data_IF_637501656584
#
_entry.id   IF_637501656584
#
_cell.length_a   1.000
_cell.length_b   1.000
_cell.length_c   1.000
_cell.angle_alpha   90.00
_cell.angle_beta   90.00
_cell.angle_gamma   90.00
#
_symmetry.space_group_name_H-M   'P 1'
#
loop_
_entity.id
_entity.type
_entity.pdbx_description
1 polymer ?
#
# COMPACT_ATOMS: atom_id res chain seq x y z
N UNK A 1 -12.60 0.10 -15.66
CA UNK A 1 -11.48 0.55 -15.56
C UNK A 1 -10.79 1.06 -14.24
N UNK A 2 -11.56 2.08 -14.06
CA UNK A 2 -11.15 3.35 -13.29
C UNK A 2 -10.83 2.49 -12.05
N UNK A 3 -11.80 1.28 -11.27
CA UNK A 3 -11.47 0.92 -10.30
C UNK A 3 -10.33 0.24 -9.82
N UNK A 4 -9.41 -0.14 -11.27
CA UNK A 4 -8.20 -0.60 -10.89
C UNK A 4 -7.48 0.28 -10.89
N UNK A 5 -7.50 1.57 -12.00
CA UNK A 5 -6.35 1.84 -11.43
C UNK A 5 -6.15 2.99 -10.39
N UNK A 6 -7.87 3.34 -9.35
CA UNK A 6 -7.49 3.26 -7.81
C UNK A 6 -6.55 2.54 -7.22
N UNK A 7 -6.90 1.37 -7.64
CA UNK A 7 -6.12 0.09 -6.43
C UNK A 7 -4.16 0.52 -6.84
N UNK A 8 -4.26 1.10 -8.50
CA UNK A 8 -2.56 1.39 -8.30
C UNK A 8 -2.01 2.18 -7.89
N UNK A 9 -2.82 3.30 -7.57
CA UNK A 9 -2.48 4.81 -7.38
C UNK A 9 -2.61 5.14 -5.14
N UNK A 10 -2.70 3.66 -4.46
CA UNK A 10 -2.60 4.12 -3.59
C UNK A 10 -1.42 4.52 -2.81
N UNK A 11 -1.75 5.24 -1.88
CA UNK A 11 -0.34 6.24 -1.27
C UNK A 11 0.62 5.23 -0.43
N UNK A 12 0.13 4.27 0.19
CA UNK A 12 1.36 2.72 0.85
C UNK A 12 1.37 1.81 -0.77
N UNK A 13 2.48 1.85 -0.87
CA UNK A 13 2.93 0.76 -1.88
C UNK A 13 2.84 -0.49 -1.55
N UNK A 14 2.64 -1.00 -0.28
CA UNK A 14 2.11 -2.06 0.21
C UNK A 14 0.64 -2.43 -0.22
N UNK A 15 -0.27 -1.59 -0.77
CA UNK A 15 -1.49 -1.72 -1.14
C UNK A 15 -1.78 -1.75 -2.53
N UNK A 16 -0.77 -1.66 -3.38
CA UNK A 16 -1.01 -1.64 -4.30
C UNK A 16 -0.74 -3.02 -5.20
N UNK A 17 -1.73 -3.53 -5.98
CA UNK A 17 -1.82 -4.90 -6.84
C UNK A 17 -0.63 -5.38 -7.24
N UNK A 18 0.05 -6.40 -7.30
CA UNK A 18 0.81 -6.72 -8.44
C UNK A 18 0.98 -6.58 -9.84
N UNK A 19 1.69 -6.24 -10.92
CA UNK A 19 1.17 -6.39 -12.26
C UNK A 19 0.31 -7.85 -12.69
N UNK A 20 0.73 -8.76 -12.30
CA UNK A 20 -0.28 -10.17 -12.67
C UNK A 20 -1.26 -10.03 -12.28
N UNK A 21 -1.94 -9.64 -11.13
CA UNK A 21 -3.37 -9.15 -10.67
C UNK A 21 -4.05 -8.30 -11.38
N UNK A 22 -3.06 -7.21 -11.49
CA UNK A 22 -4.00 -5.89 -12.14
C UNK A 22 -4.21 -6.12 -13.65
N UNK A 23 -3.71 -7.47 -14.32
CA UNK A 23 -3.82 -7.69 -15.55
C UNK A 23 -4.77 -9.00 -15.44
N UNK A 24 -5.14 -9.37 -14.76
CA UNK A 24 -6.30 -10.69 -14.32
C UNK A 24 -7.44 -9.68 -14.47
N UNK A 25 -6.89 -8.57 -13.49
CA UNK A 25 -8.78 -7.65 -12.81
C UNK A 25 -8.87 -7.02 -14.58
N UNK A 26 -7.49 -6.70 -15.37
CA UNK A 26 -8.17 -6.29 -16.97
C UNK A 26 -9.01 -7.25 -17.63
N UNK A 27 -8.39 -8.39 -17.74
CA UNK A 27 -9.03 -9.50 -18.52
C UNK A 27 -10.16 -9.82 -18.15
N UNK A 28 -10.55 -9.62 -16.68
CA UNK A 28 -11.80 -9.62 -16.20
C UNK A 28 -12.03 -11.32 -15.65
N UNK A 29 -10.99 -11.69 -15.49
CA UNK A 29 -10.56 -13.24 -14.63
C UNK A 29 -10.29 -12.89 -13.65
N UNK A 30 -10.05 -12.05 -12.84
CA UNK A 30 -10.26 -11.63 -11.36
C UNK A 30 -11.16 -10.30 -11.04
N UNK A 31 -12.62 -9.90 -9.84
CA UNK A 31 -13.05 -9.22 -9.43
C UNK A 31 -12.43 -8.26 -9.06
N UNK A 32 -12.61 -6.53 -9.32
CA UNK A 32 -12.18 -5.52 -8.68
C UNK A 32 -12.50 -5.46 -7.44
N UNK A 33 -11.54 -5.54 -6.38
CA UNK A 33 -12.08 -5.11 -5.13
C UNK A 33 -12.37 -3.67 -5.32
N UNK A 34 -13.52 -3.15 -4.07
CA UNK A 34 -13.53 -1.53 -4.05
C UNK A 34 -12.70 -1.01 -3.64
N UNK A 35 -11.87 0.27 -4.41
CA UNK A 35 -10.19 0.70 -3.77
C UNK A 35 -10.50 1.52 -2.90
N UNK A 36 -9.74 1.78 -1.80
CA UNK A 36 -10.05 2.64 -0.73
C UNK A 36 -9.32 3.75 -1.34
N UNK A 37 -9.85 4.95 -0.82
CA UNK A 37 -9.30 6.55 -0.99
C UNK A 37 -7.84 6.84 -0.57
N UNK A 38 -7.28 6.71 -1.91
CA UNK A 38 -5.69 6.80 -2.07
C UNK A 38 -5.36 8.53 -1.30
N UNK A 39 -6.27 9.34 -1.11
CA UNK A 39 -5.84 10.46 -0.17
C UNK A 39 -5.85 10.38 1.06
N UNK A 40 -6.42 9.36 1.88
CA UNK A 40 -7.06 8.89 3.16
C UNK A 40 -5.71 9.44 4.66
N UNK A 41 -4.56 9.49 4.09
CA UNK A 41 -3.18 10.26 4.69
C UNK A 41 -3.43 11.88 4.99
N UNK A 42 -4.62 12.21 4.26
CA UNK A 42 -4.67 13.69 4.59
C UNK A 42 -5.78 13.63 5.08
N UNK A 43 -6.26 13.10 5.49
CA UNK A 43 -7.93 13.18 6.58
C UNK A 43 -7.54 12.39 7.76
N UNK A 44 -6.72 12.53 9.05
CA UNK A 44 -6.34 11.15 9.44
C UNK A 44 -7.58 11.30 10.16
N UNK A 45 -8.79 11.61 10.50
CA UNK A 45 -10.03 11.16 11.67
C UNK A 45 -11.19 10.73 10.35
N UNK A 46 -11.01 10.41 9.44
CA UNK A 46 -12.26 9.67 8.68
C UNK A 46 -12.81 8.27 8.36
N UNK A 47 -11.44 7.98 8.29
CA UNK A 47 -11.28 6.20 7.67
C UNK A 47 -10.81 5.06 8.17
N UNK A 48 -10.98 5.21 9.67
CA UNK A 48 -10.21 4.06 10.18
C UNK A 48 -11.40 2.84 10.30
N UNK A 49 -12.52 2.63 9.82
CA UNK A 49 -13.36 1.29 10.42
C UNK A 49 -12.88 0.83 8.83
N UNK A 50 -12.83 1.60 7.57
CA UNK A 50 -13.00 0.93 6.46
C UNK A 50 -11.71 0.46 5.93
N UNK A 51 -10.67 0.79 6.43
CA UNK A 51 -9.42 0.25 5.81
C UNK A 51 -9.27 -0.75 6.81
N UNK A 52 -9.58 -1.38 7.63
CA UNK A 52 -9.30 -2.49 8.36
C UNK A 52 -9.83 -3.69 8.13
N UNK A 53 -10.81 -3.40 7.31
CA UNK A 53 -11.98 -4.78 6.55
C UNK A 53 -11.18 -4.77 5.04
N UNK A 54 -10.82 -3.89 4.52
CA UNK A 54 -10.49 -4.23 2.99
C UNK A 54 -8.61 -4.44 3.15
N UNK A 55 -8.10 -4.49 4.25
CA UNK A 55 -6.99 -4.73 4.52
C UNK A 55 -7.05 -6.54 4.90
N UNK A 56 -8.01 -6.91 5.65
CA UNK A 56 -8.04 -8.53 5.45
C UNK A 56 -8.71 -8.94 4.18
N UNK A 57 -9.46 -8.37 3.35
CA UNK A 57 -9.68 -9.01 2.06
C UNK A 57 -8.68 -9.17 0.75
N UNK A 58 -7.65 -8.56 1.40
CA UNK A 58 -6.48 -8.89 0.02
C UNK A 58 -5.40 -9.88 1.00
N UNK A 59 -5.42 -9.87 1.93
CA UNK A 59 -4.67 -10.83 2.75
C UNK A 59 -5.48 -12.37 2.25
N UNK A 60 -7.25 -12.62 2.40
CA UNK A 60 -7.13 -13.48 2.19
C UNK A 60 -7.41 -14.29 0.41
N UNK A 61 -6.56 -13.52 -0.14
CA UNK A 61 -7.01 -14.00 -1.18
C UNK A 61 -4.82 -14.89 -1.12
N UNK A 62 -5.37 -16.15 -1.21
CA UNK A 62 -4.09 -17.07 -0.77
C UNK A 62 -2.85 -17.11 -1.75
N UNK A 63 -2.30 -15.75 -1.39
CA UNK A 63 -0.08 -15.64 -1.55
C UNK A 63 0.53 -15.95 -0.70
N UNK A 64 0.71 -17.25 -0.12
CA UNK A 64 2.21 -17.81 0.60
C UNK A 64 3.37 -16.86 -0.24
N UNK A 65 3.54 -15.24 0.24
CA UNK A 65 4.54 -14.61 0.20
C UNK A 65 5.45 -15.37 1.13
N UNK A 66 6.65 -15.87 0.34
CA UNK A 66 7.92 -15.73 1.89
C UNK A 66 8.10 -14.64 2.70
N UNK A 67 8.22 -14.69 3.95
CA UNK A 67 8.70 -14.01 4.60
C UNK A 67 9.62 -13.61 4.80
N UNK A 68 10.07 -12.73 4.78
CA UNK A 68 10.91 -11.73 4.73
C UNK A 68 10.57 -10.88 6.39
N UNK A 69 11.04 -10.97 7.53
CA UNK A 69 10.77 -10.40 8.43
C UNK A 69 11.72 -9.57 8.45
N UNK A 70 11.36 -7.77 7.80
CA UNK A 70 12.07 -6.87 7.90
C UNK A 70 11.70 -5.96 9.58
N UNK A 71 12.37 -6.44 10.58
CA UNK A 71 12.17 -5.57 11.85
C UNK A 71 12.12 -3.77 11.70
N UNK A 72 11.24 -3.60 11.08
CA UNK A 72 10.91 -2.32 10.74
C UNK A 72 10.47 -1.21 12.73
N UNK A 73 11.40 -1.01 13.25
CA UNK A 73 11.52 0.10 13.77
C UNK A 73 11.47 0.89 13.36
N UNK A 74 10.56 1.86 13.59
CA UNK A 74 9.82 2.98 13.48
C UNK A 74 10.94 4.17 14.08
N UNK A 75 12.48 4.67 13.91
CA UNK A 75 13.25 5.81 13.75
C UNK A 75 12.53 7.08 13.44
N UNK A 76 12.32 7.72 14.54
CA UNK A 76 11.55 8.91 13.98
C UNK A 76 12.83 9.77 14.06
N UNK A 77 13.61 9.58 12.98
CA UNK A 77 14.75 11.01 12.46
C UNK A 77 14.22 11.34 11.16
N UNK A 78 14.59 12.97 11.01
CA UNK A 78 14.42 13.45 9.67
C UNK A 78 15.60 13.03 9.31
N UNK A 79 15.62 12.40 7.41
CA UNK A 79 16.65 12.61 7.09
C UNK A 79 16.60 13.74 6.58
N UNK A 80 18.08 14.09 6.47
CA UNK A 80 19.13 14.98 5.97
C UNK A 80 19.40 14.86 4.41
N UNK A 81 19.25 15.43 3.32
CA UNK A 81 19.49 15.37 2.26
C UNK A 81 21.00 15.99 1.69
N UNK A 82 22.01 15.83 1.41
CA UNK A 82 23.05 16.95 0.93
C UNK A 82 22.65 15.97 -0.33
N UNK A 83 23.61 16.89 -1.76
CA UNK A 83 23.85 16.41 -2.53
C UNK A 83 24.44 15.07 -2.99
N UNK A 84 23.73 14.44 -3.37
CA UNK A 84 23.58 13.00 -3.59
C UNK A 84 24.31 11.76 -2.00
N UNK A 85 23.33 12.70 -1.00
CA UNK A 85 23.76 11.43 -0.15
C UNK A 85 22.23 11.57 1.50
N UNK A 86 21.98 10.58 1.58
CA UNK A 86 21.08 10.84 2.55
C UNK A 86 21.69 9.78 3.61
N UNK A 87 21.58 10.43 4.60
CA UNK A 87 22.31 10.02 6.09
C UNK A 87 21.02 10.85 7.11
N UNK A 88 20.85 9.10 8.26
CA UNK A 88 20.49 9.67 9.28
C UNK A 88 20.66 10.85 10.15
N UNK A 89 20.27 12.26 10.80
CA UNK A 89 20.72 12.50 11.67
C UNK A 89 20.18 12.23 13.15
N UNK A 90 21.57 12.00 13.77
CA UNK A 90 21.12 11.61 15.36
C UNK A 90 21.31 12.58 16.39
N UNK A 91 19.80 12.84 17.17
CA UNK A 91 19.59 13.98 18.31
C UNK A 91 21.18 14.06 19.14
#
# INVERSE_FOLDING_TARGET
MVKVALCCVQYRPETRPVMSIVVKMLEGALEVPEPLNPFSYLFPGVSELGDSLSRIAWNASDWSSSEVVTGSTVVKGTPLMRRYEITMASE
#
